data_IF_196240154919
#
_entry.id   IF_196240154919
#
_cell.length_a   1.000
_cell.length_b   1.000
_cell.length_c   1.000
_cell.angle_alpha   90.00
_cell.angle_beta   90.00
_cell.angle_gamma   90.00
#
_symmetry.space_group_name_H-M   'P 1'
#
loop_
_entity.id
_entity.type
_entity.pdbx_description
1 polymer ?
#
# COMPACT_ATOMS: atom_id res chain seq x y z
N UNK A 1 28.46 13.95 16.08
CA UNK A 1 27.79 14.71 14.52
C UNK A 1 29.09 13.90 13.93
N UNK A 2 30.02 13.70 13.80
CA UNK A 2 31.02 13.12 12.99
C UNK A 2 30.93 12.10 12.75
N UNK A 3 30.32 11.27 14.13
CA UNK A 3 30.65 9.55 13.63
C UNK A 3 29.16 9.42 12.96
N UNK A 4 28.20 9.76 12.60
CA UNK A 4 27.50 9.80 12.18
C UNK A 4 27.49 9.82 10.33
N UNK A 5 28.42 10.91 10.22
CA UNK A 5 28.26 11.47 8.89
C UNK A 5 29.43 10.74 7.86
N UNK A 6 30.25 9.59 9.25
CA UNK A 6 31.01 8.93 8.51
C UNK A 6 30.56 7.91 8.13
N UNK A 7 29.82 7.25 9.10
CA UNK A 7 29.03 5.87 9.03
C UNK A 7 28.08 5.91 7.69
N UNK A 8 27.29 7.26 7.16
CA UNK A 8 26.75 7.81 6.24
C UNK A 8 27.68 7.31 4.83
N UNK A 9 28.87 8.47 4.92
CA UNK A 9 30.01 8.21 3.49
C UNK A 9 30.16 6.53 3.45
N UNK A 10 30.78 5.81 4.71
CA UNK A 10 31.14 4.91 4.12
C UNK A 10 30.19 3.67 3.96
N UNK A 11 28.65 4.19 3.92
CA UNK A 11 27.86 2.95 3.81
C UNK A 11 26.78 4.15 2.35
N UNK A 12 27.37 5.13 2.39
CA UNK A 12 26.30 5.07 0.99
C UNK A 12 25.84 4.99 -0.04
N UNK A 13 26.62 3.89 -0.62
CA UNK A 13 26.48 2.74 -1.56
C UNK A 13 25.35 1.84 -1.28
N UNK A 14 25.16 1.43 -0.10
CA UNK A 14 24.45 0.06 0.37
C UNK A 14 23.16 0.96 0.73
N UNK A 15 23.00 2.38 1.11
CA UNK A 15 21.69 2.86 1.62
C UNK A 15 21.07 3.38 0.25
N UNK A 16 21.99 3.21 -0.99
CA UNK A 16 21.39 3.96 -2.05
C UNK A 16 20.84 2.36 -2.56
N UNK A 17 20.94 1.85 -2.75
CA UNK A 17 21.11 0.25 -3.00
C UNK A 17 19.47 -0.21 -2.77
N UNK A 18 19.54 -0.22 -1.06
CA UNK A 18 18.27 -0.64 0.09
C UNK A 18 17.09 0.78 -0.52
N UNK A 19 17.69 1.63 -1.00
CA UNK A 19 16.53 2.71 -0.94
C UNK A 19 15.88 2.12 -2.97
N UNK A 20 16.54 2.34 -3.42
CA UNK A 20 16.24 1.50 -4.66
C UNK A 20 15.62 0.47 -4.57
N UNK A 21 15.59 -0.75 -4.07
CA UNK A 21 15.38 -1.75 -4.11
C UNK A 21 13.87 -1.59 -3.15
N UNK A 22 13.74 -0.92 -1.74
CA UNK A 22 12.01 -0.46 -1.54
C UNK A 22 11.05 -0.01 -2.52
N UNK A 23 12.34 1.18 -3.46
CA UNK A 23 11.44 1.84 -4.18
C UNK A 23 10.87 0.96 -4.98
N UNK A 24 11.33 0.35 -5.91
CA UNK A 24 10.98 -1.07 -6.81
C UNK A 24 10.09 -1.80 -6.46
N UNK A 25 9.93 -2.40 -5.28
CA UNK A 25 9.20 -3.23 -4.33
C UNK A 25 7.98 -2.26 -4.48
N UNK A 26 7.30 -1.16 -3.52
CA UNK A 26 7.07 -0.15 -3.29
C UNK A 26 5.91 0.01 -4.67
N UNK A 27 6.50 0.58 -5.26
CA UNK A 27 6.34 0.79 -6.67
C UNK A 27 5.26 -0.98 -7.63
N UNK A 28 5.86 -1.80 -7.75
CA UNK A 28 5.66 -2.29 -7.92
C UNK A 28 3.90 -3.08 -7.29
N UNK A 29 3.87 -3.02 -5.89
CA UNK A 29 2.93 -3.47 -4.77
C UNK A 29 1.84 -2.45 -5.26
N UNK A 30 2.09 -1.08 -5.56
CA UNK A 30 1.00 0.32 -5.44
C UNK A 30 0.85 -0.08 -6.84
N UNK A 31 1.14 -0.52 -8.55
CA UNK A 31 0.55 -0.85 -9.51
C UNK A 31 -0.68 -1.70 -9.20
N UNK A 32 -0.18 -2.59 -8.68
CA UNK A 32 -1.02 -4.12 -8.58
C UNK A 32 -2.19 -3.42 -7.29
N UNK A 33 -1.96 -2.58 -6.09
CA UNK A 33 -3.09 -1.87 -5.64
C UNK A 33 -4.29 -1.21 -6.48
N UNK A 34 -3.23 -0.12 -7.34
CA UNK A 34 -4.67 0.40 -8.06
C UNK A 34 -5.19 0.08 -9.07
N UNK A 35 -4.30 -1.30 -9.82
CA UNK A 35 -4.77 -2.17 -10.93
C UNK A 35 -6.69 -2.65 -10.24
N UNK A 36 -6.56 -2.63 -9.04
CA UNK A 36 -7.79 -3.38 -8.01
C UNK A 36 -8.74 -2.76 -7.14
N UNK A 37 -7.94 -1.52 -6.63
CA UNK A 37 -8.99 -0.52 -5.46
C UNK A 37 -9.15 0.32 -6.32
N UNK A 38 -8.92 1.25 -7.71
CA UNK A 38 -9.34 1.99 -8.28
C UNK A 38 -10.61 1.67 -9.14
N UNK A 39 -10.95 0.51 -9.93
CA UNK A 39 -11.69 0.35 -10.55
C UNK A 39 -13.39 -0.20 -9.01
N UNK A 40 -12.56 -0.56 -7.97
CA UNK A 40 -13.64 -1.11 -6.81
C UNK A 40 -14.26 0.47 -6.35
N UNK A 41 -12.96 1.16 -6.14
CA UNK A 41 -13.35 2.50 -5.82
C UNK A 41 -14.17 3.68 -6.63
N UNK A 42 -14.37 3.41 -8.02
CA UNK A 42 -15.35 3.59 -8.72
C UNK A 42 -16.40 3.24 -8.99
N UNK A 43 -16.61 2.21 -8.94
CA UNK A 43 -18.00 1.24 -8.12
C UNK A 43 -18.54 1.13 -7.25
N UNK A 44 -18.05 1.16 -6.13
CA UNK A 44 -18.15 2.03 -4.76
C UNK A 44 -18.98 3.39 -4.69
N UNK A 45 -17.98 4.19 -5.26
CA UNK A 45 -18.31 5.63 -5.34
C UNK A 45 -20.05 5.89 -6.29
N UNK A 46 -20.45 5.12 -7.06
CA UNK A 46 -21.49 4.91 -7.61
C UNK A 46 -22.93 4.34 -6.47
N UNK A 47 -22.31 3.22 -5.51
CA UNK A 47 -23.13 2.30 -5.00
C UNK A 47 -22.60 2.53 -3.57
N UNK A 48 -23.78 3.56 -2.70
CA UNK A 48 -23.20 3.89 -1.54
C UNK A 48 -23.43 2.77 -0.41
N UNK A 49 -24.40 1.76 -0.59
CA UNK A 49 -24.74 0.87 0.13
C UNK A 49 -23.12 -0.19 0.46
N UNK A 50 -22.49 0.04 -0.92
CA UNK A 50 -21.34 -1.14 -0.62
C UNK A 50 -20.26 -0.22 -0.10
N UNK A 51 -19.83 1.04 0.21
CA UNK A 51 -18.88 1.99 0.76
C UNK A 51 -18.56 1.47 2.28
N UNK A 52 -19.71 1.04 3.00
CA UNK A 52 -19.65 1.42 4.15
C UNK A 52 -18.83 -0.04 4.74
N UNK A 53 -18.97 -1.10 4.46
CA UNK A 53 -18.51 -2.49 4.04
C UNK A 53 -17.13 -2.65 3.54
N UNK A 54 -16.90 -2.38 2.46
CA UNK A 54 -15.75 -2.34 1.63
C UNK A 54 -14.44 -1.57 2.48
N UNK A 55 -15.04 -0.48 2.65
CA UNK A 55 -14.04 0.63 3.52
C UNK A 55 -13.40 -0.05 5.19
N UNK A 56 -14.84 -0.27 5.81
CA UNK A 56 -15.05 -1.12 6.93
C UNK A 56 -13.93 -2.48 7.15
N UNK A 57 -13.80 -3.30 5.71
CA UNK A 57 -12.85 -4.57 5.73
C UNK A 57 -11.45 -4.25 5.31
N UNK A 58 -11.50 -3.22 4.27
CA UNK A 58 -9.98 -2.87 3.90
C UNK A 58 -9.54 -2.35 6.01
N UNK A 59 -10.19 -1.15 6.28
CA UNK A 59 -9.76 -0.78 7.67
C UNK A 59 -9.38 -1.72 9.03
N UNK A 60 -10.18 -2.70 8.36
CA UNK A 60 -9.71 -3.93 9.61
C UNK A 60 -8.65 -4.76 9.13
N UNK A 61 -8.24 -4.93 7.65
CA UNK A 61 -6.95 -5.28 7.28
C UNK A 61 -5.56 -4.52 8.00
N UNK A 62 -5.39 -3.47 7.83
CA UNK A 62 -4.68 -2.50 8.32
C UNK A 62 -4.89 -2.21 9.77
N UNK A 63 -5.35 -2.87 10.50
CA UNK A 63 -5.12 -2.65 11.79
C UNK A 63 -4.27 -4.10 12.44
N UNK A 64 -3.80 -4.65 11.43
CA UNK A 64 -2.71 -6.16 11.55
C UNK A 64 -1.25 -5.41 11.12
N UNK A 65 -0.67 -5.61 12.44
CA UNK A 65 0.63 -5.00 12.21
C UNK A 65 1.40 -5.63 11.04
N UNK A 66 2.15 -5.04 10.16
CA UNK A 66 2.82 -5.51 9.25
C UNK A 66 3.98 -6.53 9.10
N UNK A 67 4.82 -6.70 10.35
CA UNK A 67 5.16 -7.85 10.85
C UNK A 67 4.75 -8.60 11.38
N UNK A 68 3.67 -8.62 11.88
CA UNK A 68 2.87 -9.90 11.87
C UNK A 68 1.78 -10.09 10.82
N UNK A 69 0.95 -9.75 9.56
CA UNK A 69 1.12 -10.31 8.16
C UNK A 69 2.18 -10.61 7.71
N UNK A 70 3.42 -10.29 8.12
CA UNK A 70 4.69 -10.96 6.86
C UNK A 70 4.49 -12.08 7.35
N UNK A 71 5.06 -12.36 9.08
CA UNK A 71 5.05 -13.58 9.64
C UNK A 71 3.94 -14.65 9.64
N UNK A 72 2.62 -14.55 8.77
CA UNK A 72 1.44 -15.08 8.65
C UNK A 72 1.60 -15.46 7.11
N UNK A 73 2.53 -14.17 6.15
CA UNK A 73 2.69 -14.70 4.94
C UNK A 73 3.84 -16.24 5.10
N UNK A 74 4.70 -16.35 5.55
CA UNK A 74 5.88 -17.14 5.58
C UNK A 74 5.53 -18.58 5.06
N UNK A 75 4.15 -18.95 5.60
CA UNK A 75 4.22 -20.12 5.83
C UNK A 75 3.54 -20.93 3.90
N UNK A 76 2.59 -19.77 4.02
CA UNK A 76 2.10 -19.61 2.75
C UNK A 76 2.89 -19.07 1.29
N UNK A 77 3.72 -18.36 1.34
CA UNK A 77 4.62 -17.53 0.16
C UNK A 77 5.98 -17.76 0.62
N UNK A 78 6.83 -18.24 1.24
CA UNK A 78 7.86 -18.12 2.01
C UNK A 78 8.11 -16.94 2.40
N UNK A 79 9.76 -16.82 2.61
CA UNK A 79 10.71 -15.55 2.88
C UNK A 79 11.08 -14.31 1.56
N UNK A 80 10.86 -13.55 1.62
CA UNK A 80 11.62 -12.83 0.29
C UNK A 80 10.87 -12.01 -0.04
N UNK A 81 10.61 -11.46 -1.19
CA UNK A 81 10.04 -10.43 -2.13
C UNK A 81 8.69 -10.73 -2.19
N UNK A 82 8.06 -11.60 -2.62
CA UNK A 82 6.62 -12.58 -2.63
C UNK A 82 5.72 -11.41 -1.26
N UNK A 83 6.04 -12.20 -0.21
CA UNK A 83 5.08 -11.71 0.72
C UNK A 83 5.55 -9.87 1.35
N UNK A 84 6.36 -9.72 0.90
CA UNK A 84 6.34 -8.18 0.74
C UNK A 84 5.56 -7.23 -0.40
N UNK A 85 5.77 -7.62 -1.47
CA UNK A 85 4.72 -7.22 -2.33
C UNK A 85 3.24 -7.52 -1.97
N UNK A 86 3.25 -8.50 -1.34
CA UNK A 86 1.70 -8.62 -1.01
C UNK A 86 1.08 -7.97 0.27
N UNK A 87 2.07 -7.75 0.87
CA UNK A 87 1.60 -6.65 2.18
C UNK A 87 1.79 -5.55 1.93
N UNK A 88 2.63 -5.50 1.28
CA UNK A 88 2.51 -3.77 1.12
C UNK A 88 1.46 -3.44 -0.16
N UNK A 89 0.56 -4.43 -1.46
CA UNK A 89 -0.01 -4.40 -1.89
C UNK A 89 -1.64 -4.27 -0.80
N UNK A 90 -1.57 -5.19 -0.07
CA UNK A 90 -3.18 -5.28 1.50
C UNK A 90 -2.64 -3.99 1.93
N UNK A 91 -2.35 -3.22 2.16
CA UNK A 91 -2.00 -2.30 2.61
C UNK A 91 -2.26 -1.19 2.00
N UNK A 92 -1.74 -1.16 0.82
CA UNK A 92 -1.94 -0.08 -0.30
C UNK A 92 -3.86 -0.11 -0.53
N UNK A 93 -4.11 -1.20 -0.31
CA UNK A 93 -5.40 -1.09 -0.53
C UNK A 93 -6.80 -0.14 -0.34
N UNK A 94 -6.60 -0.08 0.78
CA UNK A 94 -7.17 0.93 1.70
C UNK A 94 -7.60 2.50 1.22
N UNK A 95 -6.13 2.85 1.48
CA UNK A 95 -5.64 4.21 1.44
C UNK A 95 -5.90 4.67 -0.23
N UNK A 96 -5.41 3.95 -1.13
CA UNK A 96 -6.32 4.13 -2.98
C UNK A 96 -7.51 3.88 -3.18
N UNK A 97 -8.58 3.08 -1.91
CA UNK A 97 -9.43 3.29 -2.31
C UNK A 97 -10.66 4.09 -2.03
N UNK A 98 -10.19 4.29 -0.59
CA UNK A 98 -10.54 5.92 0.13
C UNK A 98 -10.26 6.53 -0.60
N UNK A 99 -9.18 7.13 -0.99
CA UNK A 99 -9.13 8.14 -1.87
C UNK A 99 -9.13 8.00 -3.30
N UNK A 100 -9.82 7.40 -4.16
CA UNK A 100 -10.63 6.92 -5.04
C UNK A 100 -12.09 7.31 -4.64
N UNK A 101 -12.53 6.83 -3.90
CA UNK A 101 -13.86 6.80 -3.60
C UNK A 101 -14.12 8.66 -3.26
N UNK A 102 -13.68 9.14 -2.23
CA UNK A 102 -14.05 10.64 -1.56
C UNK A 102 -13.20 11.62 -2.95
N UNK A 103 -12.36 10.93 -3.97
CA UNK A 103 -11.96 11.82 -5.03
C UNK A 103 -13.62 12.13 -5.76
N UNK A 104 -13.84 10.75 -6.23
CA UNK A 104 -15.31 10.95 -7.11
C UNK A 104 -16.48 11.37 -6.52
N UNK A 105 -16.59 11.31 -5.33
CA UNK A 105 -17.68 11.98 -4.44
C UNK A 105 -17.47 13.25 -4.18
N UNK A 106 -16.57 13.84 -4.19
CA UNK A 106 -16.06 15.34 -3.84
C UNK A 106 -16.02 16.11 -5.36
N UNK A 107 -16.28 15.94 -6.37
CA UNK A 107 -16.72 16.39 -7.71
C UNK A 107 -17.92 16.73 -7.38
N UNK A 108 -18.38 18.43 -7.78
CA UNK A 108 -19.30 18.84 -7.70
C UNK A 108 -20.47 18.31 -8.79
N UNK A 109 -22.16 18.22 -8.15
CA UNK A 109 -23.09 17.24 -9.37
C UNK A 109 -23.07 18.10 -10.80
N UNK A 110 -22.50 19.21 -10.86
CA UNK A 110 -22.59 19.81 -11.64
C UNK A 110 -21.68 19.58 -13.14
N UNK A 111 -20.70 18.80 -12.73
CA UNK A 111 -19.32 18.38 -13.40
C UNK A 111 -19.27 16.97 -13.22
N UNK A 112 -20.35 15.96 -12.78
CA UNK A 112 -19.76 14.57 -12.05
C UNK A 112 -20.47 13.48 -13.38
#
# INVERSE_FOLDING_TARGET
MSTFLTFLADNQSKLLELTLEHIALTLASLVLACALAIPLGLWIARRQWAAGPALGFAGVLQTIPSIALLGFMIPVLGIGVKPAIFALFLYAILPVLRNTFTGVRGVPPAVR
#
